data_IF_495744573288
#
_entry.id   IF_495744573288
#
_cell.length_a   1.000
_cell.length_b   1.000
_cell.length_c   1.000
_cell.angle_alpha   90.00
_cell.angle_beta   90.00
_cell.angle_gamma   90.00
#
_symmetry.space_group_name_H-M   'P 1'
#
loop_
_entity.id
_entity.type
_entity.pdbx_description
1 polymer ?
#
# COMPACT_ATOMS: atom_id res chain seq x y z
N UNK A 1 -33.52 15.83 30.94
CA UNK A 1 -33.99 17.07 30.22
C UNK A 1 -32.60 18.37 29.95
N UNK A 2 -32.32 18.68 28.44
CA UNK A 2 -32.05 19.93 28.55
C UNK A 2 -30.53 20.36 28.92
N UNK A 3 -29.83 20.25 27.71
CA UNK A 3 -28.94 20.99 27.38
C UNK A 3 -28.98 22.54 27.26
N UNK A 4 -27.94 22.86 28.48
CA UNK A 4 -27.74 24.87 27.78
C UNK A 4 -26.20 24.88 27.07
N UNK A 5 -26.70 25.25 26.22
CA UNK A 5 -25.70 26.33 25.47
C UNK A 5 -25.54 27.66 25.62
N UNK A 6 -24.33 28.03 25.26
CA UNK A 6 -23.86 29.26 25.56
C UNK A 6 -22.52 29.13 24.48
N UNK A 7 -22.63 30.00 23.53
CA UNK A 7 -21.54 30.71 23.48
C UNK A 7 -21.95 31.46 21.45
N UNK A 8 -22.38 32.48 22.06
CA UNK A 8 -22.73 33.71 20.37
C UNK A 8 -21.40 34.12 19.95
N UNK A 9 -20.94 34.32 18.78
CA UNK A 9 -20.72 35.24 18.03
C UNK A 9 -20.74 35.10 16.42
N UNK A 10 -21.37 36.06 16.03
CA UNK A 10 -22.33 36.63 14.56
C UNK A 10 -20.83 37.47 14.00
N UNK A 11 -20.18 37.59 12.72
CA UNK A 11 -19.99 38.87 11.75
C UNK A 11 -20.15 37.94 10.59
N UNK A 12 -21.32 38.27 9.94
CA UNK A 12 -21.15 38.22 8.27
C UNK A 12 -20.44 39.78 7.96
N UNK A 13 -19.64 39.74 6.41
CA UNK A 13 -19.51 40.65 5.60
C UNK A 13 -19.63 39.89 4.24
N UNK A 14 -20.29 40.63 3.66
CA UNK A 14 -20.88 40.12 2.25
C UNK A 14 -19.67 41.00 1.22
N UNK A 15 -19.09 40.74 0.03
CA UNK A 15 -19.00 41.79 -1.12
C UNK A 15 -18.60 40.52 -2.14
N UNK A 16 -18.83 40.41 -3.74
CA UNK A 16 -18.93 41.30 -4.11
C UNK A 16 -18.46 40.45 -6.11
N UNK A 17 -20.10 40.49 -6.51
CA UNK A 17 -19.90 39.65 -8.09
C UNK A 17 -18.79 40.47 -9.12
N UNK A 18 -19.77 40.86 -10.57
CA UNK A 18 -18.69 39.53 -11.73
C UNK A 18 -17.96 40.25 -12.79
N UNK A 19 -17.22 39.29 -13.64
CA UNK A 19 -16.91 39.36 -14.74
C UNK A 19 -16.88 38.77 -16.14
N UNK A 20 -18.28 38.73 -16.50
CA UNK A 20 -18.67 39.07 -18.14
C UNK A 20 -17.88 38.20 -19.26
N UNK A 21 -18.66 37.42 -19.88
CA UNK A 21 -18.76 37.45 -21.28
C UNK A 21 -17.45 36.58 -22.07
N UNK A 22 -17.34 35.75 -22.71
CA UNK A 22 -17.91 35.39 -24.22
C UNK A 22 -17.53 34.22 -24.54
N UNK A 23 -19.17 33.80 -25.31
CA UNK A 23 -19.27 32.30 -25.79
C UNK A 23 -18.53 32.65 -27.46
N UNK A 24 -17.81 31.19 -27.87
CA UNK A 24 -17.77 30.46 -28.89
C UNK A 24 -17.67 29.06 -28.73
N UNK A 25 -18.89 28.42 -29.05
CA UNK A 25 -18.57 26.97 -29.90
C UNK A 25 -18.53 26.99 -31.37
N UNK A 26 -17.85 25.89 -32.24
CA UNK A 26 -18.25 24.43 -31.61
C UNK A 26 -17.63 23.13 -31.68
N UNK A 27 -18.13 22.37 -31.40
CA UNK A 27 -16.90 21.03 -31.86
C UNK A 27 -17.27 20.41 -33.51
N UNK A 28 -16.53 19.67 -33.75
CA UNK A 28 -16.81 18.42 -34.13
C UNK A 28 -15.79 17.21 -33.88
N UNK A 29 -16.11 16.42 -34.08
CA UNK A 29 -15.13 15.02 -34.65
C UNK A 29 -14.14 14.15 -34.10
N UNK A 30 -13.86 13.40 -33.62
CA UNK A 30 -13.57 11.64 -33.98
C UNK A 30 -12.16 11.73 -34.36
N UNK A 31 -11.18 10.89 -33.37
CA UNK A 31 -10.39 9.57 -33.85
C UNK A 31 -10.29 8.83 -33.24
N UNK A 32 -9.98 7.25 -33.58
CA UNK A 32 -10.67 5.97 -33.35
C UNK A 32 -9.03 5.37 -32.87
N UNK A 33 -8.85 5.09 -31.80
CA UNK A 33 -7.57 3.67 -31.76
C UNK A 33 -6.61 3.81 -31.83
N UNK A 34 -5.64 4.05 -30.91
CA UNK A 34 -4.28 2.57 -30.67
C UNK A 34 -4.26 1.91 -29.46
N UNK A 35 -5.04 0.85 -29.91
CA UNK A 35 -4.30 -0.29 -28.43
C UNK A 35 -2.98 -0.27 -28.13
N UNK A 36 -2.28 -1.37 -27.16
CA UNK A 36 -1.00 -1.63 -26.99
C UNK A 36 0.16 -1.45 -27.06
N UNK A 37 0.39 -1.06 -25.50
CA UNK A 37 1.41 -1.09 -25.11
C UNK A 37 1.38 -1.98 -23.45
N UNK A 38 1.09 -2.96 -23.12
CA UNK A 38 1.01 -4.25 -22.49
C UNK A 38 2.63 -4.70 -22.42
N UNK A 39 3.31 -4.02 -21.82
CA UNK A 39 4.56 -4.86 -21.59
C UNK A 39 4.39 -5.69 -19.95
N UNK A 40 3.86 -6.77 -20.28
CA UNK A 40 3.19 -7.79 -19.26
C UNK A 40 4.82 -8.56 -19.56
N UNK A 41 5.93 -7.87 -18.60
CA UNK A 41 6.83 -8.88 -18.55
C UNK A 41 6.51 -10.73 -17.99
N UNK A 42 6.21 -11.40 -18.84
CA UNK A 42 6.02 -12.82 -18.42
C UNK A 42 7.72 -13.41 -18.68
N UNK A 43 8.11 -14.06 -17.21
CA UNK A 43 9.01 -15.08 -17.56
C UNK A 43 9.74 -14.87 -16.04
N UNK A 44 10.27 -16.14 -15.49
CA UNK A 44 10.13 -17.01 -15.49
C UNK A 44 9.54 -18.25 -14.13
N UNK A 45 8.62 -18.99 -14.37
CA UNK A 45 8.40 -20.39 -13.72
C UNK A 45 8.05 -20.57 -12.19
N UNK A 46 6.69 -20.70 -11.84
CA UNK A 46 6.39 -21.67 -10.82
C UNK A 46 4.97 -21.99 -10.32
N UNK A 47 4.56 -22.98 -10.26
CA UNK A 47 2.89 -23.50 -10.90
C UNK A 47 1.90 -22.52 -10.22
N UNK A 48 0.96 -21.76 -10.89
CA UNK A 48 0.11 -20.98 -10.92
C UNK A 48 -1.02 -21.54 -9.94
N UNK A 49 -0.84 -22.17 -8.82
CA UNK A 49 -1.83 -22.56 -8.10
C UNK A 49 -2.14 -22.79 -6.73
N UNK A 50 -0.65 -21.87 -6.26
CA UNK A 50 -0.27 -20.88 -4.70
C UNK A 50 -0.57 -19.79 -4.22
N UNK A 51 -1.36 -19.06 -4.98
CA UNK A 51 -1.31 -17.79 -4.70
C UNK A 51 -2.13 -17.29 -3.40
N UNK A 52 -2.87 -18.38 -3.31
CA UNK A 52 -3.75 -18.20 -2.26
C UNK A 52 -3.44 -18.71 -0.79
N UNK A 53 -2.25 -19.99 -0.75
CA UNK A 53 -2.07 -20.88 0.02
C UNK A 53 -0.73 -19.42 0.39
N UNK A 54 -0.26 -19.26 -0.22
CA UNK A 54 0.96 -17.84 0.29
C UNK A 54 0.25 -16.88 0.52
N UNK A 55 -0.69 -16.16 0.16
CA UNK A 55 -1.19 -14.84 0.61
C UNK A 55 -1.73 -15.54 2.38
N UNK A 56 -2.38 -16.82 2.52
CA UNK A 56 -2.55 -17.40 3.94
C UNK A 56 -1.61 -17.55 4.53
N UNK A 57 -0.51 -17.86 4.08
CA UNK A 57 1.23 -18.10 5.20
C UNK A 57 1.62 -16.53 5.43
N UNK A 58 1.62 -15.74 4.75
CA UNK A 58 1.70 -14.04 4.89
C UNK A 58 0.88 -13.52 6.13
N UNK A 59 -0.30 -14.33 5.89
CA UNK A 59 -1.31 -13.49 6.61
C UNK A 59 -1.13 -13.86 7.92
N UNK A 60 -0.79 -15.43 8.01
CA UNK A 60 -0.55 -16.27 9.46
C UNK A 60 0.32 -15.52 10.31
N UNK A 61 1.84 -15.18 9.45
CA UNK A 61 3.25 -14.94 10.11
C UNK A 61 3.07 -13.26 10.47
N UNK A 62 2.09 -12.47 9.59
CA UNK A 62 1.90 -11.06 9.79
C UNK A 62 1.22 -11.10 11.00
N UNK A 63 0.49 -11.83 11.92
CA UNK A 63 -0.15 -12.23 12.56
C UNK A 63 0.30 -12.07 13.82
N UNK A 64 1.48 -13.47 14.13
CA UNK A 64 2.32 -13.93 14.88
C UNK A 64 3.17 -12.82 14.81
N UNK A 65 3.68 -12.21 14.11
CA UNK A 65 5.12 -10.77 14.37
C UNK A 65 4.24 -9.79 15.05
N UNK A 66 2.80 -9.67 15.10
CA UNK A 66 2.54 -8.37 15.69
C UNK A 66 2.06 -8.86 17.34
N UNK A 67 1.51 -10.35 17.56
CA UNK A 67 1.57 -10.99 18.96
C UNK A 67 2.65 -10.89 19.58
N UNK A 68 4.27 -11.18 19.09
CA UNK A 68 5.53 -10.78 19.28
C UNK A 68 5.93 -9.38 19.05
N UNK A 69 5.32 -8.38 18.96
CA UNK A 69 5.59 -6.90 18.82
C UNK A 69 6.79 -6.76 17.84
N UNK A 70 7.01 -7.70 16.79
CA UNK A 70 7.88 -7.01 15.60
C UNK A 70 6.89 -6.64 14.95
N UNK A 71 7.91 -6.13 13.91
CA UNK A 71 7.67 -5.10 12.30
C UNK A 71 7.66 -6.55 12.03
N UNK A 72 7.22 -6.15 10.41
CA UNK A 72 6.53 -6.90 9.01
C UNK A 72 8.48 -7.51 8.58
N UNK A 73 9.32 -7.53 9.10
CA UNK A 73 10.63 -7.92 8.84
C UNK A 73 10.43 -9.21 10.02
N UNK A 74 9.86 -8.67 11.18
CA UNK A 74 10.78 -9.74 12.24
C UNK A 74 11.43 -9.06 13.27
N UNK A 75 11.84 -7.82 13.31
CA UNK A 75 12.89 -6.71 14.15
C UNK A 75 11.68 -6.16 14.91
N UNK A 76 11.91 -5.76 16.26
CA UNK A 76 11.18 -4.96 17.42
C UNK A 76 10.92 -3.77 16.88
N UNK A 77 9.60 -4.05 17.07
CA UNK A 77 8.70 -2.84 16.37
C UNK A 77 9.24 -1.40 16.87
N UNK A 78 9.16 -0.61 16.15
CA UNK A 78 9.67 1.00 16.02
C UNK A 78 10.83 0.49 15.35
N UNK A 79 11.74 -0.32 14.88
CA UNK A 79 12.69 -0.37 13.97
C UNK A 79 12.77 0.54 12.50
N UNK A 80 13.94 1.29 12.70
CA UNK A 80 14.06 2.53 11.69
C UNK A 80 14.84 1.72 10.99
N UNK A 81 14.92 1.84 9.28
CA UNK A 81 15.67 1.42 8.19
C UNK A 81 16.03 3.25 7.63
N UNK A 82 17.19 3.56 7.68
CA UNK A 82 18.05 3.96 6.87
C UNK A 82 18.35 3.40 5.83
N UNK A 83 17.76 3.96 4.82
CA UNK A 83 18.46 3.83 3.13
C UNK A 83 17.65 2.34 2.48
N UNK A 84 16.25 2.47 3.08
CA UNK A 84 15.60 1.24 2.64
C UNK A 84 15.13 0.17 2.66
N UNK A 85 14.49 -0.89 2.45
CA UNK A 85 14.25 -1.95 3.75
C UNK A 85 15.23 -3.06 3.41
N UNK A 86 15.11 -4.28 5.06
CA UNK A 86 16.00 -5.09 5.21
C UNK A 86 16.40 -6.03 3.68
N UNK A 87 15.22 -5.86 3.63
CA UNK A 87 15.28 -7.04 2.53
C UNK A 87 16.15 -6.81 0.51
N UNK A 88 16.39 -5.36 0.76
CA UNK A 88 17.30 -5.09 -0.24
C UNK A 88 19.15 -4.97 -0.20
N UNK A 89 19.24 -5.77 -0.83
CA UNK A 89 21.17 -5.94 -0.89
C UNK A 89 22.04 -4.62 -2.03
N UNK A 90 21.97 -3.68 -1.33
CA UNK A 90 22.68 -2.51 -2.27
C UNK A 90 24.00 -2.70 -2.58
N UNK A 91 24.55 -3.64 -2.40
CA UNK A 91 25.93 -4.80 -2.68
C UNK A 91 25.78 -5.21 -3.64
N UNK A 92 24.28 -6.04 -3.94
CA UNK A 92 24.19 -6.72 -5.28
C UNK A 92 23.41 -6.23 -6.64
N UNK A 93 22.58 -5.57 -5.93
CA UNK A 93 21.18 -4.79 -6.48
C UNK A 93 20.34 -5.68 -6.40
N UNK A 94 20.47 -6.83 -5.34
CA UNK A 94 18.92 -8.32 -4.98
C UNK A 94 18.48 -7.64 -4.06
N UNK A 95 16.96 -8.12 -4.29
CA UNK A 95 15.60 -7.98 -3.31
C UNK A 95 15.91 -9.72 -2.77
N UNK A 96 15.55 -9.72 -1.56
CA UNK A 96 15.15 -11.06 -0.68
C UNK A 96 13.96 -11.28 -0.39
N UNK A 97 13.15 -12.51 -0.53
CA UNK A 97 12.01 -12.95 -0.07
C UNK A 97 11.68 -12.58 1.36
N UNK A 98 10.33 -11.99 1.92
CA UNK A 98 9.85 -11.49 3.04
C UNK A 98 10.01 -12.88 3.87
N UNK A 99 9.07 -13.77 3.78
CA UNK A 99 8.88 -14.98 4.28
C UNK A 99 10.14 -15.58 4.76
N UNK A 100 10.80 -15.73 3.80
CA UNK A 100 12.33 -16.67 3.68
C UNK A 100 13.27 -15.01 4.79
N UNK A 101 13.26 -14.21 4.33
CA UNK A 101 14.16 -13.50 5.84
C UNK A 101 13.21 -13.33 7.29
N UNK A 102 12.06 -13.40 7.23
CA UNK A 102 11.39 -13.44 8.44
C UNK A 102 11.86 -14.92 9.12
N UNK A 103 11.87 -15.81 8.73
CA UNK A 103 11.51 -17.13 8.65
C UNK A 103 13.47 -17.91 9.13
N UNK A 104 14.52 -16.90 8.70
CA UNK A 104 15.68 -16.82 8.80
C UNK A 104 16.06 -16.42 9.99
N UNK A 105 15.50 -15.31 10.82
CA UNK A 105 15.26 -14.71 11.99
C UNK A 105 14.32 -15.15 12.70
N UNK A 106 13.67 -15.43 12.63
CA UNK A 106 12.21 -15.71 13.50
C UNK A 106 11.78 -17.21 13.01
N UNK A 107 12.52 -18.37 13.45
CA UNK A 107 12.38 -19.82 13.44
C UNK A 107 11.45 -20.41 14.11
N UNK A 108 10.31 -19.48 15.18
CA UNK A 108 9.44 -19.97 15.73
C UNK A 108 8.17 -19.50 14.85
N UNK A 109 8.22 -18.64 13.91
CA UNK A 109 7.12 -17.96 12.91
C UNK A 109 7.11 -19.21 11.87
N UNK A 110 7.90 -20.00 11.38
CA UNK A 110 7.94 -20.83 10.72
C UNK A 110 7.15 -22.07 11.10
N UNK A 111 7.70 -22.39 12.30
CA UNK A 111 6.61 -23.82 12.94
C UNK A 111 5.00 -23.53 13.44
N UNK A 112 4.82 -21.84 13.57
CA UNK A 112 3.65 -22.00 14.09
C UNK A 112 2.53 -21.35 12.72
N UNK A 113 3.74 -20.86 11.38
CA UNK A 113 2.69 -20.70 10.11
C UNK A 113 3.52 -21.71 8.83
N UNK A 114 3.18 -22.86 8.92
CA UNK A 114 3.43 -23.65 7.99
C UNK A 114 2.60 -23.17 6.61
N UNK A 115 3.44 -23.57 5.74
CA UNK A 115 3.12 -23.50 3.59
C UNK A 115 2.04 -24.69 4.05
N UNK A 116 0.81 -23.89 3.94
CA UNK A 116 -0.52 -24.84 4.26
C UNK A 116 -0.48 -26.01 2.86
#
# INVERSE_FOLDING_TARGET
MRHALILLAAACLTTGCPTKKTAEAPAPKEETASTDAALSVRDAGAPAEDGGSRAAQEACVDRWLQEHKLDRYGHAEGTMYTGGTPLFNEATGETQDRLEHVFARQPDALKACPTP
#
